data_IF_130407141773
#
_entry.id   IF_130407141773
#
_cell.length_a   1.000
_cell.length_b   1.000
_cell.length_c   1.000
_cell.angle_alpha   90.00
_cell.angle_beta   90.00
_cell.angle_gamma   90.00
#
_symmetry.space_group_name_H-M   'P 1'
#
loop_
_entity.id
_entity.type
_entity.pdbx_description
1 polymer ?
#
# COMPACT_ATOMS: atom_id res chain seq x y z
N UNK A 1 1.49 10.06 -10.52
CA UNK A 1 0.39 11.32 -9.90
C UNK A 1 1.27 11.64 -8.50
N UNK A 2 1.44 13.33 -8.03
CA UNK A 2 1.44 13.59 -7.04
C UNK A 2 0.69 14.27 -6.26
N UNK A 3 -0.05 13.88 -5.38
CA UNK A 3 -1.03 13.93 -4.46
C UNK A 3 -0.95 15.00 -3.47
N UNK A 4 0.17 15.80 -3.26
CA UNK A 4 0.20 16.81 -2.19
C UNK A 4 -0.74 16.66 -0.64
N UNK A 5 0.22 16.20 0.15
CA UNK A 5 -0.70 16.12 1.33
C UNK A 5 -1.40 15.57 1.71
N UNK A 6 -2.55 15.00 0.49
CA UNK A 6 -3.45 13.96 0.20
C UNK A 6 -3.02 12.70 1.36
N UNK A 7 -3.99 12.74 2.61
CA UNK A 7 -3.64 11.60 3.77
C UNK A 7 -4.52 11.10 3.85
N UNK A 8 -6.69 11.48 3.20
CA UNK A 8 -7.25 10.05 3.03
C UNK A 8 -7.45 8.87 2.07
N UNK A 9 -7.17 7.84 3.02
CA UNK A 9 -7.54 6.74 1.94
C UNK A 9 -8.49 6.28 1.25
N UNK A 10 -9.78 6.93 1.46
CA UNK A 10 -11.07 6.94 0.39
C UNK A 10 -10.31 7.44 -1.33
N UNK A 11 -9.97 9.33 -0.94
CA UNK A 11 -9.21 9.40 -2.04
C UNK A 11 -8.38 8.54 -2.84
N UNK A 12 -7.37 8.14 -2.09
CA UNK A 12 -6.41 7.55 -2.86
C UNK A 12 -6.89 6.04 -3.01
N UNK A 13 -7.60 5.75 -2.87
CA UNK A 13 -8.90 4.77 -2.89
C UNK A 13 -9.30 4.49 -5.04
N UNK A 14 -9.79 5.77 -4.39
CA UNK A 14 -10.81 6.40 -5.60
C UNK A 14 -9.94 6.91 -6.99
N UNK A 15 -8.61 7.41 -6.64
CA UNK A 15 -7.64 7.35 -7.61
C UNK A 15 -6.92 6.21 -8.28
N UNK A 16 -6.71 5.33 -7.36
CA UNK A 16 -6.47 4.10 -8.06
C UNK A 16 -6.77 3.47 -8.88
N UNK A 17 -8.64 3.23 -8.28
CA UNK A 17 -9.76 3.00 -9.21
C UNK A 17 -9.96 3.06 -10.69
N UNK A 18 -9.80 5.03 -10.21
CA UNK A 18 -9.66 5.67 -11.74
C UNK A 18 -8.64 5.17 -12.61
N UNK A 19 -7.61 5.44 -12.50
CA UNK A 19 -5.98 4.88 -13.17
C UNK A 19 -6.07 3.68 -13.54
N UNK A 20 -6.97 2.49 -12.38
CA UNK A 20 -7.33 0.97 -13.59
C UNK A 20 -8.30 1.11 -14.06
N UNK A 21 -8.82 1.82 -14.27
CA UNK A 21 -9.82 2.03 -15.45
C UNK A 21 -9.39 2.63 -17.04
N UNK A 22 -8.42 3.23 -16.61
CA UNK A 22 -7.26 3.80 -17.87
C UNK A 22 -6.67 2.93 -18.65
N UNK A 23 -6.94 2.75 -19.84
CA UNK A 23 -6.78 1.41 -20.71
C UNK A 23 -5.03 1.67 -20.90
N UNK A 24 -4.70 2.33 -20.58
CA UNK A 24 -3.18 2.29 -20.96
C UNK A 24 -2.11 1.89 -19.82
N UNK A 25 -3.32 2.36 -18.77
CA UNK A 25 -2.38 1.61 -17.22
C UNK A 25 -2.12 0.33 -17.05
N UNK A 26 -1.40 -0.31 -17.03
CA UNK A 26 -1.51 -1.58 -16.86
C UNK A 26 -1.22 -1.93 -15.44
N UNK A 27 -0.73 -1.64 -14.33
CA UNK A 27 -0.19 -1.61 -13.25
C UNK A 27 -0.32 -0.42 -12.26
N UNK A 28 -0.17 -0.50 -11.17
CA UNK A 28 -0.18 1.07 -10.43
C UNK A 28 0.92 0.36 -9.43
N UNK A 29 1.75 1.13 -8.80
CA UNK A 29 2.45 1.74 -7.71
C UNK A 29 2.43 2.73 -6.64
N UNK A 30 1.44 2.56 -5.53
CA UNK A 30 0.93 3.28 -4.82
C UNK A 30 2.33 4.02 -3.66
N UNK A 31 3.09 5.01 -2.99
CA UNK A 31 4.06 4.87 -2.06
C UNK A 31 3.39 6.32 -1.12
N UNK A 32 3.66 6.40 -0.09
CA UNK A 32 3.69 7.91 0.91
C UNK A 32 2.86 7.30 1.88
N UNK A 33 1.32 6.24 1.78
CA UNK A 33 0.13 6.09 2.40
C UNK A 33 0.07 5.14 3.74
N UNK A 34 1.17 4.44 3.26
CA UNK A 34 1.48 2.83 4.16
C UNK A 34 3.07 3.07 5.08
N UNK A 35 2.99 3.03 6.31
CA UNK A 35 4.50 3.07 7.23
C UNK A 35 4.35 4.62 7.43
N UNK A 36 3.11 5.04 7.27
CA UNK A 36 3.73 6.60 8.11
C UNK A 36 3.62 6.54 9.63
N UNK A 37 2.75 5.44 10.38
CA UNK A 37 3.27 5.18 11.71
C UNK A 37 4.46 5.51 12.57
N UNK A 38 5.69 4.97 11.61
CA UNK A 38 6.76 5.28 12.58
C UNK A 38 6.78 7.08 12.36
N UNK A 39 6.54 7.71 11.34
CA UNK A 39 6.96 9.29 11.42
C UNK A 39 6.23 9.61 12.60
N UNK A 40 4.77 9.51 12.73
CA UNK A 40 3.65 9.58 13.22
C UNK A 40 4.00 9.40 15.04
N UNK A 41 4.53 8.50 15.25
CA UNK A 41 5.01 8.21 16.09
C UNK A 41 6.39 8.66 17.14
N UNK A 42 6.76 8.34 15.99
CA UNK A 42 8.78 9.87 16.63
C UNK A 42 7.94 11.13 16.70
N UNK A 43 7.18 11.72 16.02
CA UNK A 43 6.66 13.02 16.17
C UNK A 43 6.06 13.29 17.70
N UNK A 44 5.08 12.32 17.89
CA UNK A 44 4.01 12.50 19.09
C UNK A 44 4.91 12.03 20.53
N UNK A 45 6.13 10.99 20.52
CA UNK A 45 6.82 10.79 21.24
C UNK A 45 7.88 11.85 21.61
N UNK A 46 8.50 12.57 20.57
CA UNK A 46 8.82 13.89 21.14
C UNK A 46 8.27 15.42 21.47
N UNK A 47 7.10 15.41 21.35
CA UNK A 47 5.85 15.95 21.70
C UNK A 47 5.77 15.95 23.50
N UNK A 48 5.48 14.63 23.76
CA UNK A 48 5.52 14.02 24.77
C UNK A 48 6.45 14.01 25.81
N UNK A 49 7.81 13.87 25.29
CA UNK A 49 9.09 14.25 26.10
C UNK A 49 9.21 16.06 26.56
N UNK A 50 8.64 16.35 25.47
CA UNK A 50 8.94 17.97 25.87
C UNK A 50 7.35 18.73 26.50
N UNK A 51 6.10 18.01 26.25
CA UNK A 51 5.20 18.61 26.85
C UNK A 51 4.24 17.81 27.80
N UNK A 52 4.98 17.51 29.15
CA UNK A 52 4.00 16.43 30.43
C UNK A 52 2.18 16.47 30.30
N UNK A 53 1.99 17.31 29.76
CA UNK A 53 0.43 17.71 29.54
C UNK A 53 -0.26 16.74 28.43
N UNK A 54 0.72 16.42 27.77
CA UNK A 54 0.19 15.27 26.89
C UNK A 54 0.10 14.04 27.14
N UNK A 55 -1.40 13.12 26.72
CA UNK A 55 -1.52 11.68 27.02
C UNK A 55 -1.12 10.69 26.30
N UNK A 56 -0.36 9.51 27.16
CA UNK A 56 0.12 8.57 26.42
C UNK A 56 -1.18 7.99 25.95
N UNK A 57 -1.70 7.63 26.55
CA UNK A 57 -3.39 6.80 26.16
C UNK A 57 -3.72 7.37 24.43
N UNK A 58 -3.66 8.76 24.55
CA UNK A 58 -4.15 9.52 23.18
C UNK A 58 -3.38 9.04 22.00
N UNK A 59 -1.88 9.14 22.17
CA UNK A 59 -0.80 8.00 21.41
C UNK A 59 -0.96 7.26 20.98
N UNK A 60 -1.27 6.24 21.51
CA UNK A 60 -1.88 4.86 21.47
C UNK A 60 -2.83 4.80 20.72
N UNK A 61 -3.94 5.49 20.96
CA UNK A 61 -5.03 5.57 20.26
C UNK A 61 -5.23 5.69 18.81
N UNK A 62 -4.25 6.98 18.21
CA UNK A 62 -3.75 7.38 17.51
C UNK A 62 -3.18 6.31 16.73
N UNK A 63 -2.21 5.47 16.98
CA UNK A 63 -1.25 4.67 16.22
C UNK A 63 -1.89 3.68 15.99
N UNK A 64 -3.10 2.96 16.31
CA UNK A 64 -3.97 2.10 16.36
C UNK A 64 -4.77 2.06 15.36
N UNK A 65 -5.42 3.50 15.34
CA UNK A 65 -6.26 4.43 14.20
C UNK A 65 -5.32 4.14 12.97
N UNK A 66 -4.47 4.53 12.47
CA UNK A 66 -3.48 4.56 11.42
C UNK A 66 -3.60 2.88 11.23
N UNK A 67 -3.05 2.29 11.88
CA UNK A 67 -2.93 0.61 11.47
C UNK A 67 -4.02 0.25 10.76
N UNK A 68 -5.49 0.37 11.54
CA UNK A 68 -6.73 0.34 10.78
C UNK A 68 -6.59 0.93 9.20
N UNK A 69 -6.86 1.87 9.23
CA UNK A 69 -6.83 2.89 8.51
C UNK A 69 -5.59 2.11 7.12
N UNK A 70 -4.55 2.03 7.27
CA UNK A 70 -3.44 1.38 6.72
C UNK A 70 -4.00 -0.15 6.20
N UNK A 71 -4.57 -1.01 7.14
CA UNK A 71 -4.99 -1.95 6.40
C UNK A 71 -6.33 -1.73 5.57
N UNK A 72 -6.76 -1.28 5.96
CA UNK A 72 -8.37 -1.17 5.32
C UNK A 72 -8.16 -0.30 3.76
N UNK A 73 -7.21 0.14 3.68
CA UNK A 73 -6.25 0.42 2.27
C UNK A 73 -5.81 -0.43 1.45
N UNK A 74 -5.44 -1.41 2.29
CA UNK A 74 -4.43 -2.37 1.24
C UNK A 74 -5.90 -3.47 0.93
N UNK A 75 -6.65 -3.66 1.95
CA UNK A 75 -7.63 -4.50 1.60
C UNK A 75 -9.04 -4.37 0.38
N UNK A 76 -9.10 -2.84 0.44
CA UNK A 76 -9.36 -2.18 -0.59
C UNK A 76 -8.69 -2.12 -1.89
N UNK A 77 -7.48 -2.01 -2.12
CA UNK A 77 -6.67 -2.25 -2.91
C UNK A 77 -6.62 -3.35 -3.73
N UNK A 78 -6.73 -4.63 -3.03
CA UNK A 78 -6.91 -5.66 -3.01
C UNK A 78 -7.99 -5.88 -3.83
N UNK A 79 -9.49 -5.35 -3.37
CA UNK A 79 -11.01 -5.98 -3.94
C UNK A 79 -10.89 -4.79 -5.30
N UNK A 80 -9.86 -3.99 -5.97
CA UNK A 80 -10.03 -3.26 -7.22
C UNK A 80 -9.74 -4.51 -7.79
N UNK A 81 -7.90 -4.58 -7.65
CA UNK A 81 -7.26 -5.83 -7.79
C UNK A 81 -7.66 -7.13 -8.61
N UNK A 82 -8.91 -7.13 -7.93
CA UNK A 82 -10.19 -8.62 -8.00
C UNK A 82 -10.56 -8.11 -9.19
N UNK A 83 -11.16 -7.01 -9.03
CA UNK A 83 -12.10 -6.12 -10.34
C UNK A 83 -11.25 -5.80 -11.60
N UNK A 84 -10.63 -6.02 -11.49
CA UNK A 84 -10.00 -5.08 -12.79
C UNK A 84 -8.90 -5.79 -13.49
N UNK A 85 -8.24 -6.89 -12.52
CA UNK A 85 -7.52 -7.71 -12.86
C UNK A 85 -5.83 -7.39 -13.46
N UNK A 86 -5.49 -5.97 -12.50
CA UNK A 86 -4.79 -5.41 -12.81
C UNK A 86 -3.62 -5.27 -11.58
N UNK A 87 -2.42 -5.02 -11.68
CA UNK A 87 -1.50 -5.00 -10.48
C UNK A 87 -1.62 -4.05 -9.54
N UNK A 88 -1.86 -3.76 -8.43
CA UNK A 88 -1.84 -2.32 -7.55
C UNK A 88 -0.38 -3.13 -6.26
N UNK A 89 0.31 -2.05 -6.43
CA UNK A 89 1.85 -2.90 -5.11
C UNK A 89 1.75 -1.30 -4.18
N UNK A 90 2.34 -1.78 -3.16
CA UNK A 90 2.26 -0.41 -2.40
C UNK A 90 3.61 -0.69 -2.16
N UNK A 91 3.70 0.98 -1.62
CA UNK A 91 5.87 1.23 -0.77
C UNK A 91 5.79 1.56 0.08
N UNK A 92 6.11 0.88 1.52
CA UNK A 92 6.20 1.76 2.58
C UNK A 92 6.57 2.91 2.65
N UNK A 93 6.46 4.04 3.47
CA UNK A 93 6.89 5.42 3.69
C UNK A 93 8.35 5.11 4.28
N UNK A 94 8.11 4.25 5.31
CA UNK A 94 9.40 4.11 6.21
C UNK A 94 8.68 2.71 6.55
N UNK A 95 9.86 1.95 7.82
CA UNK A 95 9.60 0.48 7.70
C UNK A 95 9.80 -0.02 9.20
N UNK A 96 9.46 -0.98 9.56
CA UNK A 96 9.50 -1.21 11.16
C UNK A 96 9.79 -2.89 10.90
N UNK A 97 10.17 -3.40 12.16
CA UNK A 97 10.01 -5.27 12.45
C UNK A 97 8.49 -5.39 11.99
N UNK A 98 7.66 -4.60 11.94
CA UNK A 98 6.52 -5.50 11.77
C UNK A 98 6.08 -5.69 10.27
N UNK A 99 7.06 -4.57 9.66
CA UNK A 99 6.16 -4.49 7.93
C UNK A 99 7.01 -6.04 7.19
N UNK A 100 5.50 -6.48 6.55
CA UNK A 100 5.96 -7.61 5.71
C UNK A 100 5.33 -7.50 3.96
N UNK A 101 6.15 -7.86 2.85
CA UNK A 101 5.38 -8.40 2.14
C UNK A 101 4.63 -7.88 1.59
N UNK A 102 4.21 -9.79 1.86
CA UNK A 102 2.63 -10.04 1.78
C UNK A 102 1.80 -9.87 2.76
N UNK A 103 0.76 -9.61 2.80
CA UNK A 103 -0.36 -9.22 3.80
C UNK A 103 -1.78 -10.08 2.91
N UNK A 104 -2.05 -10.56 4.08
CA UNK A 104 -3.17 -12.09 3.46
C UNK A 104 -4.46 -11.02 3.74
N UNK A 105 -5.20 -11.12 3.28
CA UNK A 105 -6.37 -10.70 3.12
C UNK A 105 -7.34 -11.89 2.76
N UNK A 106 -8.63 -11.88 4.20
CA UNK A 106 -9.39 -13.27 4.34
C UNK A 106 -10.64 -13.13 3.24
N UNK A 107 -10.75 -14.21 2.19
CA UNK A 107 -11.65 -14.19 1.55
C UNK A 107 -11.73 -13.83 0.25
N UNK A 108 -10.16 -13.30 -0.06
CA UNK A 108 -9.82 -12.82 -1.53
C UNK A 108 -8.84 -13.77 -1.83
N UNK A 109 -9.34 -13.62 -3.61
CA UNK A 109 -8.09 -14.40 -4.34
C UNK A 109 -6.39 -13.88 -4.06
N UNK A 110 -6.68 -12.40 -4.68
CA UNK A 110 -4.91 -11.99 -4.45
C UNK A 110 -4.81 -11.09 -3.06
N UNK A 111 -3.34 -11.20 -2.96
CA UNK A 111 -3.09 -10.86 -1.76
C UNK A 111 -2.29 -9.30 -1.78
N UNK A 112 -2.71 -8.43 -0.34
CA UNK A 112 -1.66 -7.11 -0.58
C UNK A 112 -0.52 -7.29 -0.51
N UNK A 113 0.10 -7.01 -1.75
CA UNK A 113 1.49 -6.85 -1.73
C UNK A 113 2.03 -5.19 -1.36
N UNK A 114 2.88 -4.53 -0.89
CA UNK A 114 3.81 -3.45 0.24
C UNK A 114 5.20 -3.85 0.15
N UNK A 115 5.74 -3.22 -0.97
CA UNK A 115 7.50 -3.54 -0.49
C UNK A 115 8.29 -2.19 0.15
N UNK A 116 9.27 -2.85 0.79
CA UNK A 116 10.18 -2.31 1.78
C UNK A 116 10.42 -0.46 0.91
N UNK A 117 10.89 -0.87 -0.78
CA UNK A 117 11.65 0.33 -1.32
C UNK A 117 11.02 0.55 -2.41
N UNK A 118 10.74 1.36 -3.16
CA UNK A 118 10.59 1.76 -4.66
C UNK A 118 11.09 0.77 -6.10
N UNK A 119 12.84 0.51 -5.85
CA UNK A 119 13.20 -0.50 -6.41
C UNK A 119 13.06 -1.70 -6.19
N UNK A 120 12.58 -2.03 -5.33
CA UNK A 120 11.82 -3.24 -4.75
C UNK A 120 10.48 -3.91 -5.80
N UNK A 121 9.93 -2.95 -5.75
CA UNK A 121 8.26 -3.03 -6.31
C UNK A 121 8.37 -3.12 -8.04
N UNK A 122 9.49 -1.47 -8.34
CA UNK A 122 9.54 -2.25 -9.68
C UNK A 122 10.30 -2.73 -9.83
N UNK A 123 11.44 -4.10 -9.74
CA UNK A 123 12.11 -4.72 -10.17
C UNK A 123 10.47 -5.95 -10.26
N UNK A 124 10.43 -6.01 -9.02
CA UNK A 124 8.68 -7.19 -9.33
C UNK A 124 8.22 -7.00 -9.88
N UNK A 125 7.56 -5.50 -10.54
CA UNK A 125 6.63 -5.29 -11.20
C UNK A 125 7.39 -5.77 -12.80
N UNK A 126 8.81 -5.21 -12.97
CA UNK A 126 9.06 -5.79 -14.38
C UNK A 126 9.84 -7.54 -14.83
N UNK A 127 9.83 -8.08 -13.62
CA UNK A 127 10.08 -9.10 -13.78
C UNK A 127 7.97 -9.67 -14.09
N UNK A 128 7.34 -9.37 -13.32
CA UNK A 128 6.03 -10.03 -13.68
C UNK A 128 5.55 -9.78 -15.16
N UNK A 129 5.84 -8.45 -15.72
CA UNK A 129 5.76 -7.90 -17.28
C UNK A 129 6.23 -9.07 -17.68
N UNK A 130 8.06 -9.50 -17.73
CA UNK A 130 8.38 -10.39 -18.60
C UNK A 130 7.98 -11.61 -18.33
N UNK A 131 7.92 -12.42 -17.75
CA UNK A 131 7.08 -13.72 -16.89
C UNK A 131 5.71 -13.49 -17.70
N UNK A 132 4.45 -12.10 -17.58
CA UNK A 132 3.63 -12.44 -18.60
C UNK A 132 3.92 -12.60 -20.02
N UNK A 133 5.16 -11.76 -20.69
CA UNK A 133 5.41 -11.89 -22.16
C UNK A 133 5.81 -13.35 -22.38
N UNK A 134 6.44 -14.21 -21.58
CA UNK A 134 6.97 -15.31 -21.71
C UNK A 134 5.63 -16.07 -21.68
N UNK A 135 4.50 -16.35 -21.33
CA UNK A 135 3.53 -17.19 -20.74
C UNK A 135 3.02 -16.59 -22.18
N UNK A 136 2.38 -15.60 -22.79
CA UNK A 136 1.69 -15.36 -23.93
C UNK A 136 2.88 -15.90 -24.90
N UNK A 137 3.39 -15.83 -24.76
CA UNK A 137 5.26 -16.53 -26.04
C UNK A 137 5.06 -17.85 -26.78
N UNK A 138 4.98 -18.35 -25.24
CA UNK A 138 4.54 -19.99 -25.12
C UNK A 138 3.75 -21.07 -24.80
N UNK A 139 2.18 -20.25 -25.43
CA UNK A 139 0.97 -20.93 -25.14
C UNK A 139 1.02 -21.28 -24.36
N UNK A 140 1.32 -21.31 -22.94
CA UNK A 140 0.48 -21.45 -21.73
C UNK A 140 0.01 -20.41 -21.32
N UNK A 141 -1.50 -20.44 -22.04
CA UNK A 141 -3.09 -19.51 -21.71
C UNK A 141 -3.22 -20.25 -20.45
N UNK A 142 -2.97 -19.57 -19.53
CA UNK A 142 -3.86 -20.52 -18.04
C UNK A 142 -4.57 -19.76 -17.13
N UNK A 143 -6.00 -20.57 -17.33
CA UNK A 143 -6.74 -20.42 -16.27
C UNK A 143 -7.33 -18.70 -15.81
#
# INVERSE_FOLDING_TARGET
>A
MDLVAEMNTDTHVAIVEELLQWKECDAIIYMGIIGRKVTIQSVLESTVAVDKSYDPKMVAENLELLRVYERGLVEKTVRVMGKYHKPVIGVYLLTDETTRTVIEIEGQKYKGIVFPSPERAVKSLSMLFRYSRWQKANGSESL
#
